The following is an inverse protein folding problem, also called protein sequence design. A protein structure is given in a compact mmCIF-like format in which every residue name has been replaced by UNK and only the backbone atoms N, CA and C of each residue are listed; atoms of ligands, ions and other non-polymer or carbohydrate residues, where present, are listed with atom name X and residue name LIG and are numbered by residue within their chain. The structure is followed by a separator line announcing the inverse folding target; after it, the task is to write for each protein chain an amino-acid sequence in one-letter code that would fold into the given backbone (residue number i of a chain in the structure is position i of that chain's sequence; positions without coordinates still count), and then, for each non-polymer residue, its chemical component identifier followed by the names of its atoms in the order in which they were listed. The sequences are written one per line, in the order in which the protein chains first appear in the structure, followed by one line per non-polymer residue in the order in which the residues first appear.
data_IF_808276838024
#
_entry.id   IF_808276838024
#
_cell.length_a   1.000
_cell.length_b   1.000
_cell.length_c   1.000
_cell.angle_alpha   90.00
_cell.angle_beta   90.00
_cell.angle_gamma   90.00
#
_symmetry.space_group_name_H-M   'P 1'
#
loop_
_entity.id
_entity.type
_entity.pdbx_description
1 polymer ?
#
# COMPACT_ATOMS: atom_id res chain seq x y z
N UNK A 1 29.81 -20.79 -9.48
CA UNK A 1 30.92 -21.43 -8.42
C UNK A 1 32.14 -20.55 -8.09
N UNK A 2 32.09 -19.17 -8.73
CA UNK A 2 33.49 -18.40 -8.63
C UNK A 2 33.33 -17.56 -7.05
N UNK A 3 31.60 -17.63 -6.93
CA UNK A 3 31.92 -16.27 -5.88
C UNK A 3 32.09 -16.35 -4.15
N UNK A 4 32.06 -17.92 -4.07
CA UNK A 4 31.85 -18.56 -2.83
C UNK A 4 33.65 -19.00 -2.54
N UNK A 5 34.44 -18.98 -3.23
CA UNK A 5 35.56 -19.52 -3.52
C UNK A 5 36.40 -17.98 -2.86
N UNK A 6 36.18 -17.15 -3.16
CA UNK A 6 36.63 -15.74 -3.41
C UNK A 6 36.41 -14.79 -1.78
N UNK A 7 35.18 -15.48 -1.37
CA UNK A 7 34.40 -14.95 -0.30
C UNK A 7 35.53 -15.85 1.00
N UNK A 8 35.32 -17.22 0.94
CA UNK A 8 36.26 -18.55 1.72
C UNK A 8 37.70 -17.79 1.80
N UNK A 9 38.09 -17.66 0.36
CA UNK A 9 39.80 -17.36 0.62
C UNK A 9 40.16 -15.59 1.68
N UNK A 10 39.20 -14.91 1.14
CA UNK A 10 39.08 -13.09 1.56
C UNK A 10 38.65 -13.41 3.19
N UNK A 11 37.87 -14.47 3.81
CA UNK A 11 37.62 -14.28 4.79
C UNK A 11 38.91 -15.20 5.83
N UNK A 12 39.47 -16.23 5.42
CA UNK A 12 40.52 -17.00 5.79
C UNK A 12 41.92 -16.23 5.68
N UNK A 13 41.96 -15.14 4.48
CA UNK A 13 43.10 -13.98 4.63
C UNK A 13 43.08 -13.40 5.87
N UNK A 14 42.06 -12.74 6.42
CA UNK A 14 41.15 -11.87 7.02
C UNK A 14 41.87 -12.41 8.07
N UNK A 15 41.52 -13.76 8.49
CA UNK A 15 41.39 -14.07 9.95
C UNK A 15 42.67 -14.57 10.11
N UNK A 16 43.93 -15.16 9.73
CA UNK A 16 45.38 -15.47 9.59
C UNK A 16 45.62 -14.10 9.90
N UNK A 17 45.45 -13.13 8.95
CA UNK A 17 46.36 -11.54 9.27
C UNK A 17 45.95 -11.18 10.89
N UNK A 18 44.91 -11.64 11.41
CA UNK A 18 44.34 -11.10 12.33
C UNK A 18 44.90 -11.81 13.34
N UNK A 19 45.08 -13.20 13.54
CA UNK A 19 45.59 -13.64 14.73
C UNK A 19 47.10 -13.78 13.88
N UNK A 20 47.65 -13.82 13.53
CA UNK A 20 49.44 -13.41 13.06
C UNK A 20 49.29 -11.38 13.87
N UNK A 21 48.79 -10.89 14.03
CA UNK A 21 48.95 -9.46 14.38
C UNK A 21 48.91 -9.47 15.68
N UNK A 22 47.73 -10.47 16.38
CA UNK A 22 46.89 -10.71 17.58
C UNK A 22 47.97 -11.52 18.38
N UNK A 23 48.22 -12.03 17.56
CA UNK A 23 49.38 -13.18 18.43
C UNK A 23 50.59 -12.19 19.09
N UNK A 24 51.03 -11.46 18.14
CA UNK A 24 52.03 -10.62 18.95
C UNK A 24 51.61 -9.29 19.46
N UNK A 25 50.52 -9.19 19.92
CA UNK A 25 50.24 -8.21 21.18
C UNK A 25 50.71 -9.14 22.57
N UNK A 26 50.66 -7.88 23.67
CA UNK A 26 51.10 -8.44 24.84
C UNK A 26 49.49 -9.10 25.69
N UNK A 27 48.98 -10.13 25.97
CA UNK A 27 48.01 -10.86 26.81
C UNK A 27 47.06 -9.90 27.25
N UNK A 28 47.67 -8.72 27.98
CA UNK A 28 47.11 -8.80 28.78
C UNK A 28 45.89 -7.00 27.92
N UNK A 29 46.70 -6.65 26.43
CA UNK A 29 45.84 -5.71 26.01
C UNK A 29 44.69 -6.56 25.12
N UNK A 30 44.74 -7.49 25.17
CA UNK A 30 44.08 -8.65 23.99
C UNK A 30 42.11 -8.16 24.19
N UNK A 31 42.18 -8.29 25.44
CA UNK A 31 40.40 -7.71 26.16
C UNK A 31 40.05 -6.74 25.31
N UNK A 32 41.17 -5.90 25.80
CA UNK A 32 41.11 -4.10 24.96
C UNK A 32 40.62 -4.13 23.85
N UNK A 33 41.67 -4.45 23.09
CA UNK A 33 41.42 -4.59 21.43
C UNK A 33 40.40 -5.22 20.63
N UNK A 34 40.15 -5.73 21.34
CA UNK A 34 38.40 -7.21 21.39
C UNK A 34 37.29 -6.16 21.40
N UNK A 35 37.23 -5.43 22.72
CA UNK A 35 36.30 -5.01 22.88
C UNK A 35 36.06 -3.51 22.17
N UNK A 36 37.49 -2.61 22.05
CA UNK A 36 37.67 -1.49 20.82
C UNK A 36 36.74 -1.96 19.14
N UNK A 37 37.63 -3.54 18.86
CA UNK A 37 36.47 -3.86 17.87
C UNK A 37 35.70 -3.85 17.36
N UNK A 38 34.67 -4.56 18.63
CA UNK A 38 33.63 -4.75 18.52
C UNK A 38 32.45 -3.40 18.51
N UNK A 39 33.64 -2.90 19.31
CA UNK A 39 32.24 -1.49 19.50
C UNK A 39 32.56 -0.19 18.30
N UNK A 40 34.00 -0.61 17.49
CA UNK A 40 34.02 -0.18 16.03
C UNK A 40 33.11 -0.44 15.51
N UNK A 41 32.88 -2.14 15.38
CA UNK A 41 32.12 -2.19 14.20
C UNK A 41 30.80 -2.17 14.66
N UNK A 42 30.25 -2.41 16.04
CA UNK A 42 28.93 -2.06 16.03
C UNK A 42 28.34 -0.30 15.94
N UNK A 43 29.66 0.38 15.90
CA UNK A 43 29.30 1.53 15.19
C UNK A 43 29.31 2.49 14.34
N UNK A 44 29.54 1.56 13.43
CA UNK A 44 30.10 1.55 12.16
C UNK A 44 28.76 1.09 11.33
N UNK A 45 28.21 -0.23 11.87
CA UNK A 45 26.58 -0.79 11.78
C UNK A 45 25.73 0.56 12.21
N UNK A 46 25.33 0.65 12.60
CA UNK A 46 24.84 1.98 13.54
C UNK A 46 24.65 3.31 12.54
N UNK A 47 26.28 3.88 12.51
CA UNK A 47 25.91 5.30 11.82
C UNK A 47 25.42 4.94 10.18
N UNK A 48 26.11 3.54 9.79
CA UNK A 48 25.75 3.33 8.34
C UNK A 48 24.27 3.03 8.15
N UNK A 49 23.63 2.54 9.25
CA UNK A 49 22.32 2.02 8.79
C UNK A 49 21.47 3.19 9.33
N UNK A 50 22.00 4.30 10.18
CA UNK A 50 20.56 5.15 10.79
C UNK A 50 19.86 5.39 9.94
N UNK A 51 20.43 6.46 9.32
CA UNK A 51 19.18 7.36 7.98
C UNK A 51 17.99 6.54 7.90
N UNK A 52 18.78 5.24 7.04
CA UNK A 52 18.11 4.33 6.62
C UNK A 52 16.95 3.43 7.51
N UNK A 53 17.40 3.34 9.11
CA UNK A 53 16.40 2.26 9.96
C UNK A 53 15.89 3.38 10.60
N UNK A 54 15.90 5.36 11.02
CA UNK A 54 15.15 6.19 11.48
C UNK A 54 13.89 6.26 10.70
N UNK A 55 13.22 5.50 10.90
CA UNK A 55 11.46 6.14 10.51
C UNK A 55 10.40 6.74 11.16
N UNK A 56 11.27 7.82 12.36
CA UNK A 56 10.65 8.94 13.23
C UNK A 56 9.62 9.60 12.10
N UNK A 57 10.27 9.96 11.03
CA UNK A 57 9.42 10.97 10.25
C UNK A 57 9.00 10.01 9.21
N UNK A 58 9.02 8.96 8.93
CA UNK A 58 8.49 7.85 7.45
C UNK A 58 6.68 8.11 7.72
N UNK A 59 6.15 9.09 7.36
CA UNK A 59 4.62 9.14 7.18
C UNK A 59 3.72 9.07 5.43
N UNK A 60 4.46 8.37 4.80
CA UNK A 60 4.68 8.04 4.03
C UNK A 60 3.20 7.09 3.45
N UNK A 61 2.82 5.51 4.68
CA UNK A 61 2.14 5.04 4.63
C UNK A 61 0.92 5.78 4.89
N UNK A 62 0.78 6.22 6.00
CA UNK A 62 0.33 6.96 6.67
C UNK A 62 -0.76 8.17 5.61
N UNK A 63 -0.09 8.92 5.13
CA UNK A 63 -0.42 10.18 3.95
C UNK A 63 -0.99 9.70 3.08
N UNK A 64 -0.04 8.12 2.64
CA UNK A 64 -0.40 7.88 1.06
C UNK A 64 -2.04 7.70 1.47
N UNK A 65 -2.39 6.64 2.52
CA UNK A 65 -3.63 5.82 2.95
C UNK A 65 -5.01 7.32 3.39
N UNK A 66 -4.54 8.37 3.74
CA UNK A 66 -5.22 9.58 4.07
C UNK A 66 -5.88 10.08 2.50
N UNK A 67 -4.53 9.97 1.64
CA UNK A 67 -5.01 10.67 0.34
C UNK A 67 -5.50 9.89 -0.11
N UNK A 68 -6.07 8.76 -0.07
CA UNK A 68 -6.99 7.93 -0.49
C UNK A 68 -8.27 8.23 -0.09
N UNK A 69 -8.21 8.08 1.51
CA UNK A 69 -9.72 8.53 2.06
C UNK A 69 -9.73 9.96 1.93
N UNK A 70 -9.34 10.97 1.49
CA UNK A 70 -9.39 12.07 1.21
C UNK A 70 -10.24 12.76 -0.51
N UNK A 71 -9.82 11.47 -1.00
CA UNK A 71 -10.29 10.94 -2.64
C UNK A 71 -11.62 10.68 -2.20
N UNK A 72 -11.79 10.19 -1.83
CA UNK A 72 -13.81 9.46 -1.45
C UNK A 72 -14.46 10.33 -1.28
N UNK A 73 -15.33 10.60 -1.50
CA UNK A 73 -16.90 11.60 -0.91
C UNK A 73 -17.48 10.66 0.10
N UNK A 74 -17.91 10.90 1.47
CA UNK A 74 -18.65 10.58 2.47
C UNK A 74 -20.08 10.61 1.70
N UNK A 75 -20.75 9.22 2.42
CA UNK A 75 -20.55 8.19 2.60
C UNK A 75 -19.42 7.33 1.90
N UNK A 76 -18.24 6.90 2.12
CA UNK A 76 -17.99 6.19 1.19
C UNK A 76 -17.78 4.21 1.33
N UNK A 77 -17.33 3.87 0.23
CA UNK A 77 -17.14 2.70 0.41
C UNK A 77 -15.69 1.90 -0.26
N UNK A 78 -14.58 1.90 -0.61
CA UNK A 78 -13.42 1.63 -0.48
C UNK A 78 -12.96 0.46 -0.82
N UNK A 79 -12.98 -0.51 -1.76
CA UNK A 79 -12.58 -2.03 -2.09
C UNK A 79 -10.96 -1.92 -2.42
N UNK A 80 -9.95 -2.78 -1.90
CA UNK A 80 -8.87 -2.40 -2.18
C UNK A 80 -7.80 -4.07 -1.89
N UNK A 81 -7.46 -4.71 -2.46
CA UNK A 81 -6.65 -6.04 -2.40
C UNK A 81 -4.78 -5.77 -2.27
N UNK A 82 -4.70 -4.08 -1.72
CA UNK A 82 -3.48 -3.87 -1.45
C UNK A 82 -3.46 -3.60 0.29
N UNK A 83 -2.05 -4.34 0.62
CA UNK A 83 -2.22 -4.12 1.92
C UNK A 83 -1.65 -3.33 2.60
N UNK A 84 -1.07 -2.62 1.74
CA UNK A 84 -0.64 -0.66 2.28
C UNK A 84 -1.79 0.03 2.64
N UNK A 85 -2.37 0.16 2.06
CA UNK A 85 -3.74 0.96 1.69
C UNK A 85 -5.06 0.55 3.35
N UNK A 86 -4.86 -0.92 3.02
CA UNK A 86 -5.69 -1.34 4.31
C UNK A 86 -4.85 -1.17 5.96
N UNK A 87 -3.91 -1.48 5.78
CA UNK A 87 -3.28 -1.51 7.24
C UNK A 87 -2.85 -0.11 7.95
N UNK A 88 -2.79 1.13 7.17
CA UNK A 88 -2.71 1.87 7.69
C UNK A 88 -4.05 3.16 7.43
N UNK A 89 -5.00 2.02 6.94
CA UNK A 89 -6.72 2.38 7.43
C UNK A 89 -6.89 1.42 8.40
N UNK A 90 -6.69 0.86 8.96
CA UNK A 90 -7.10 0.00 10.19
C UNK A 90 -6.37 1.18 11.16
N UNK A 91 -5.52 1.77 11.56
CA UNK A 91 -4.97 2.37 12.36
C UNK A 91 -5.62 4.16 12.34
N UNK A 92 -5.66 4.82 10.97
CA UNK A 92 -6.31 6.03 10.87
C UNK A 92 -7.88 5.75 11.18
N UNK A 93 -8.64 4.73 11.17
CA UNK A 93 -10.11 4.61 11.47
C UNK A 93 -10.35 4.01 12.69
N UNK A 94 -9.75 3.00 13.03
CA UNK A 94 -10.18 2.63 14.40
C UNK A 94 -9.15 2.95 15.81
N UNK A 95 -8.20 3.48 15.80
CA UNK A 95 -7.09 4.24 16.38
C UNK A 95 -7.78 5.50 16.42
N UNK A 96 -7.14 6.15 15.44
CA UNK A 96 -7.31 7.81 15.54
C UNK A 96 -8.97 7.96 15.06
N UNK A 97 -9.73 7.17 15.45
CA UNK A 97 -11.22 7.76 14.75
C UNK A 97 -11.39 9.10 13.62
N UNK A 98 -10.53 9.22 12.65
CA UNK A 98 -10.68 9.94 11.21
C UNK A 98 -11.48 9.32 10.28
N UNK A 99 -12.07 10.22 9.34
CA UNK A 99 -12.57 9.51 8.09
C UNK A 99 -13.64 8.78 8.55
N UNK A 100 -14.61 8.59 9.75
CA UNK A 100 -15.56 7.57 10.23
C UNK A 100 -16.47 7.51 8.88
N UNK A 101 -16.82 8.38 7.82
CA UNK A 101 -17.94 7.94 6.93
C UNK A 101 -17.09 7.56 6.14
N UNK A 102 -16.16 6.67 6.00
CA UNK A 102 -15.35 6.28 4.79
C UNK A 102 -15.00 4.32 4.98
N UNK A 103 -15.39 3.65 4.86
CA UNK A 103 -15.03 2.25 4.85
C UNK A 103 -14.46 1.87 3.97
N UNK A 104 -13.12 0.70 4.44
CA UNK A 104 -12.34 0.68 3.22
C UNK A 104 -12.31 -1.19 3.52
N UNK A 105 -12.57 -2.14 2.78
CA UNK A 105 -12.76 -3.16 2.90
C UNK A 105 -11.49 -4.09 2.24
N UNK A 106 -10.69 -4.63 2.57
CA UNK A 106 -9.96 -5.71 1.87
C UNK A 106 -10.29 -6.99 1.38
N UNK A 107 -10.11 -6.91 -0.18
CA UNK A 107 -10.47 -8.26 -0.66
C UNK A 107 -9.83 -9.69 -0.62
N UNK A 108 -8.71 -9.77 -0.22
CA UNK A 108 -8.00 -10.67 0.20
C UNK A 108 -8.43 -11.23 0.97
N UNK A 109 -8.77 -9.78 2.57
CA UNK A 109 -9.22 -10.55 3.51
C UNK A 109 -11.13 -11.00 3.17
N UNK A 110 -11.44 -10.52 2.46
CA UNK A 110 -12.87 -11.27 2.12
C UNK A 110 -12.89 -12.84 1.41
N UNK A 111 -11.91 -12.71 1.23
CA UNK A 111 -11.34 -14.72 0.56
C UNK A 111 -11.56 -15.50 2.22
N UNK A 112 -11.71 -14.96 3.21
CA UNK A 112 -11.87 -15.93 4.51
C UNK A 112 -12.82 -15.48 5.22
N UNK A 113 -13.28 -16.87 5.63
CA UNK A 113 -14.99 -16.34 6.24
C UNK A 113 -14.89 -16.06 7.79
N UNK A 114 -13.39 -15.94 8.26
CA UNK A 114 -13.73 -15.31 9.71
C UNK A 114 -13.75 -13.65 9.41
N UNK A 115 -13.32 -13.12 8.38
CA UNK A 115 -13.35 -11.35 8.45
C UNK A 115 -14.71 -11.30 8.50
N UNK A 116 -15.53 -11.63 7.72
CA UNK A 116 -16.90 -11.34 7.86
C UNK A 116 -18.16 -11.14 9.20
N UNK A 117 -17.16 -11.27 10.83
CA UNK A 117 -16.90 -11.14 11.93
C UNK A 117 -17.08 -10.16 12.06
N UNK A 118 -15.51 -9.41 11.75
CA UNK A 118 -15.07 -8.05 11.81
C UNK A 118 -16.00 -7.25 10.65
N UNK A 119 -16.23 -7.53 9.97
CA UNK A 119 -17.52 -6.76 8.80
C UNK A 119 -18.97 -6.62 9.73
N UNK A 120 -19.38 -7.43 9.96
CA UNK A 120 -20.74 -7.87 10.74
C UNK A 120 -20.90 -6.70 11.86
N UNK A 121 -19.33 -6.64 12.97
CA UNK A 121 -18.95 -5.70 13.95
C UNK A 121 -19.08 -4.48 13.86
N UNK A 122 -17.93 -4.26 12.89
CA UNK A 122 -17.67 -3.01 12.68
C UNK A 122 -18.47 -2.25 11.53
N UNK A 123 -18.95 -2.70 10.65
CA UNK A 123 -19.93 -2.24 9.12
C UNK A 123 -20.76 -2.90 8.84
N UNK A 124 -21.98 -2.79 10.17
CA UNK A 124 -23.27 -3.85 10.67
C UNK A 124 -23.81 -3.41 8.83
N UNK A 125 -24.16 -1.56 8.17
CA UNK A 125 -24.52 -1.60 7.14
C UNK A 125 -23.91 -1.93 5.97
N UNK A 126 -22.80 -2.33 5.97
CA UNK A 126 -22.43 -3.07 4.82
C UNK A 126 -22.55 -4.71 4.50
N UNK A 127 -22.47 -4.76 6.03
CA UNK A 127 -22.99 -6.93 5.91
C UNK A 127 -24.42 -7.27 5.62
N UNK A 128 -25.45 -6.39 6.32
CA UNK A 128 -26.57 -6.65 5.65
C UNK A 128 -27.04 -6.28 4.36
N UNK A 129 -26.53 -5.70 3.67
CA UNK A 129 -26.99 -5.03 2.33
C UNK A 129 -25.97 -6.53 1.50
N UNK A 130 -25.23 -7.16 1.91
CA UNK A 130 -24.88 -8.17 1.28
C UNK A 130 -24.91 -9.51 1.74
N UNK A 131 -25.67 -9.82 3.54
CA UNK A 131 -25.62 -10.70 3.96
C UNK A 131 -25.97 -12.32 3.47
N UNK A 132 -26.72 -12.01 2.34
CA UNK A 132 -27.06 -13.63 1.42
C UNK A 132 -25.70 -14.19 0.54
N UNK A 133 -25.11 -12.65 0.17
CA UNK A 133 -24.08 -13.48 -1.00
C UNK A 133 -23.20 -13.36 0.20
N UNK A 134 -22.89 -13.37 0.92
CA UNK A 134 -21.68 -13.33 2.30
C UNK A 134 -21.34 -14.72 3.13
N UNK A 135 -23.36 -15.11 3.24
CA UNK A 135 -23.51 -16.35 3.75
C UNK A 135 -23.05 -17.41 2.92
N UNK A 136 -23.62 -17.49 1.21
CA UNK A 136 -23.64 -18.21 0.53
C UNK A 136 -21.86 -18.44 0.13
N UNK A 137 -20.78 -17.60 0.49
CA UNK A 137 -19.64 -17.62 -0.19
C UNK A 137 -18.88 -18.19 1.47
N UNK A 138 -19.23 -17.89 2.35
CA UNK A 138 -18.71 -18.77 3.84
C UNK A 138 -18.79 -20.15 3.75
N UNK A 139 -20.16 -20.44 3.46
CA UNK A 139 -20.52 -21.96 3.40
C UNK A 139 -19.65 -22.41 2.10
N UNK A 140 -19.46 -21.81 0.58
CA UNK A 140 -18.74 -22.22 -0.17
C UNK A 140 -17.42 -22.25 -0.16
N UNK A 141 -16.93 -21.75 0.70
CA UNK A 141 -15.32 -21.54 1.10
C UNK A 141 -15.28 -22.80 2.18
N UNK A 142 -16.33 -22.92 3.14
CA UNK A 142 -15.66 -23.96 4.71
C UNK A 142 -15.46 -25.25 4.45
N UNK A 143 -15.48 -25.94 3.24
CA UNK A 143 -14.63 -27.13 2.90
C UNK A 143 -13.18 -26.93 2.68
N UNK A 144 -12.83 -25.80 1.72
CA UNK A 144 -11.28 -25.27 1.59
C UNK A 144 -10.74 -25.03 2.64
N UNK A 145 -11.38 -24.34 3.72
CA UNK A 145 -10.40 -24.20 5.14
C UNK A 145 -10.47 -24.80 6.26
N UNK A 146 -11.19 -26.00 5.82
CA UNK A 146 -10.91 -27.10 6.61
C UNK A 146 -10.55 -28.56 6.02
N UNK A 147 -9.85 -28.13 5.16
CA UNK A 147 -8.97 -29.45 4.21
C UNK A 147 -9.78 -30.37 3.20
N UNK A 148 -11.17 -29.74 3.60
CA UNK A 148 -12.08 -30.80 3.12
C UNK A 148 -12.18 -30.86 0.88
N UNK A 149 -12.96 -31.88 0.84
CA UNK A 149 -13.17 -31.84 -1.03
C UNK A 149 -13.90 -30.71 -1.00
N UNK A 150 -13.34 -29.57 -2.16
CA UNK A 150 -13.89 -28.71 -2.35
C UNK A 150 -13.84 -28.37 -4.38
N UNK A 151 -14.76 -27.34 -4.66
CA UNK A 151 -14.65 -27.16 -5.97
C UNK A 151 -14.54 -25.90 -6.32
N UNK A 152 -12.99 -25.73 -6.38
CA UNK A 152 -12.14 -23.91 -6.56
C UNK A 152 -13.29 -23.42 -7.47
N UNK A 153 -13.77 -23.73 -8.56
CA UNK A 153 -14.87 -22.51 -9.30
C UNK A 153 -15.96 -22.21 -9.11
N UNK A 154 -16.50 -22.97 -7.74
CA UNK A 154 -17.84 -22.44 -6.85
C UNK A 154 -17.54 -21.84 -6.11
N UNK A 155 -16.53 -21.64 -5.62
CA UNK A 155 -16.05 -20.94 -4.58
C UNK A 155 -15.56 -19.52 -5.09
N UNK A 156 -15.00 -19.53 -6.27
CA UNK A 156 -14.74 -18.35 -7.10
C UNK A 156 -15.84 -17.16 -7.57
N UNK A 157 -16.97 -18.49 -8.16
CA UNK A 157 -18.03 -17.97 -8.65
C UNK A 157 -18.59 -17.41 -7.10
N UNK A 158 -19.01 -17.85 -6.37
CA UNK A 158 -19.52 -16.92 -5.16
C UNK A 158 -19.13 -15.83 -4.45
N UNK A 159 -17.56 -15.83 -4.72
CA UNK A 159 -16.54 -15.30 -4.04
C UNK A 159 -16.93 -13.71 -5.31
N UNK A 160 -16.71 -13.98 -6.44
CA UNK A 160 -17.25 -12.39 -7.59
C UNK A 160 -18.87 -12.18 -7.41
N UNK A 161 -19.57 -12.93 -7.05
CA UNK A 161 -21.28 -12.82 -7.03
C UNK A 161 -20.99 -11.87 -5.56
N UNK A 162 -20.45 -12.44 -4.29
CA UNK A 162 -20.07 -10.88 -3.40
C UNK A 162 -19.53 -9.73 -3.81
N UNK A 163 -18.47 -10.05 -4.47
CA UNK A 163 -17.90 -8.94 -4.60
C UNK A 163 -19.14 -8.07 -5.69
N UNK A 164 -19.84 -8.08 -6.65
CA UNK A 164 -20.27 -7.70 -7.27
C UNK A 164 -21.66 -7.22 -6.74
N UNK A 165 -22.02 -7.81 -5.43
CA UNK A 165 -22.93 -6.91 -4.46
C UNK A 165 -22.83 -6.29 -4.10
N UNK A 166 -21.42 -6.43 -2.82
CA UNK A 166 -20.71 -4.70 -1.99
C UNK A 166 -20.85 -3.79 -3.04
N UNK A 167 -20.51 -4.24 -4.39
CA UNK A 167 -20.66 -2.64 -5.29
C UNK A 167 -22.47 -2.40 -5.54
N UNK A 168 -22.92 -2.96 -5.98
CA UNK A 168 -24.11 -2.87 -6.70
C UNK A 168 -24.82 -2.51 -5.80
N UNK A 169 -25.14 -3.08 -4.75
CA UNK A 169 -26.36 -2.81 -3.03
C UNK A 169 -25.77 -1.60 -2.26
N UNK A 170 -24.72 -0.55 -2.95
CA UNK A 170 -24.20 0.36 -2.17
C UNK A 170 -23.55 1.51 -2.83
N UNK A 171 -23.91 1.48 -4.64
CA UNK A 171 -23.85 2.59 -5.20
C UNK A 171 -25.22 3.40 -5.29
N UNK A 172 -26.47 3.24 -4.53
CA UNK A 172 -27.30 3.95 -4.38
C UNK A 172 -27.34 5.27 -3.30
N UNK A 173 -26.34 5.10 -2.18
CA UNK A 173 -26.73 5.70 -1.23
C UNK A 173 -25.06 5.86 -0.57
N UNK A 174 -23.92 5.47 -1.24
CA UNK A 174 -22.57 5.59 -0.86
C UNK A 174 -21.54 6.12 -2.12
N UNK A 175 -20.72 6.57 -2.54
CA UNK A 175 -19.49 6.56 -3.40
C UNK A 175 -18.95 5.28 -3.06
N UNK A 176 -18.91 4.51 -4.39
CA UNK A 176 -18.18 3.23 -4.35
C UNK A 176 -16.41 3.44 -4.96
N UNK A 177 -15.75 3.31 -4.42
CA UNK A 177 -14.28 3.65 -5.16
C UNK A 177 -13.28 2.17 -5.61
N UNK A 178 -12.90 1.78 -5.85
CA UNK A 178 -11.69 0.85 -6.20
C UNK A 178 -10.22 1.23 -5.92
N UNK A 179 -9.40 0.53 -5.44
CA UNK A 179 -7.89 0.47 -5.60
C UNK A 179 -7.22 -1.12 -5.88
N UNK A 180 -6.94 -1.92 -6.87
CA UNK A 180 -7.38 -2.60 -7.07
C UNK A 180 -6.34 -3.14 -7.61
N UNK A 181 -5.19 -3.80 -7.53
CA UNK A 181 -3.90 -4.30 -8.16
C UNK A 181 -4.42 -5.39 -9.22
N UNK A 182 -5.44 -6.59 -8.61
CA UNK A 182 -5.63 -7.14 -10.05
C UNK A 182 -6.89 -7.46 -10.17
N UNK A 183 -7.02 -7.90 -11.88
CA UNK A 183 -8.20 -7.43 -12.34
C UNK A 183 -9.06 -8.23 -12.22
N UNK A 184 -10.26 -8.20 -11.67
CA UNK A 184 -11.57 -8.37 -11.13
C UNK A 184 -12.68 -8.63 -11.91
N UNK A 185 -13.23 -9.49 -12.32
CA UNK A 185 -14.28 -9.71 -13.60
C UNK A 185 -15.59 -8.57 -13.50
N UNK A 186 -16.08 -8.00 -11.85
CA UNK A 186 -16.82 -7.28 -11.66
C UNK A 186 -16.79 -5.75 -12.34
N UNK A 187 -15.69 -5.66 -12.10
CA UNK A 187 -15.08 -4.30 -12.42
C UNK A 187 -15.47 -3.56 -14.31
N UNK A 188 -15.62 -4.15 -14.99
CA UNK A 188 -15.92 -4.78 -16.17
C UNK A 188 -17.61 -4.15 -16.44
N UNK A 189 -18.67 -3.73 -15.24
CA UNK A 189 -19.79 -3.60 -15.79
C UNK A 189 -19.90 -2.14 -15.15
N UNK A 190 -19.13 -1.80 -14.92
CA UNK A 190 -18.96 0.33 -13.98
C UNK A 190 -17.98 0.86 -14.88
N UNK A 191 -18.55 1.94 -15.24
CA UNK A 191 -17.59 3.37 -15.12
C UNK A 191 -16.79 3.24 -14.39
N UNK A 192 -15.14 3.17 -14.34
CA UNK A 192 -13.65 4.07 -13.61
C UNK A 192 -13.95 5.08 -13.76
N UNK A 193 -13.99 6.22 -13.09
CA UNK A 193 -14.08 7.48 -13.16
C UNK A 193 -12.39 8.09 -11.75
N UNK A 194 -11.89 8.19 -12.82
CA UNK A 194 -10.41 8.61 -12.04
C UNK A 194 -10.77 9.66 -11.04
N UNK A 195 -10.31 9.64 -9.51
CA UNK A 195 -10.81 11.09 -8.68
C UNK A 195 -9.84 10.64 -7.18
N UNK A 196 -9.43 11.51 -7.44
CA UNK A 196 -7.73 11.56 -6.73
C UNK A 196 -7.06 10.61 -6.80
N UNK A 197 -6.68 9.47 -5.72
CA UNK A 197 -5.95 8.51 -5.73
C UNK A 197 -7.07 6.91 -5.81
N UNK A 198 -7.92 7.28 -6.49
CA UNK A 198 -8.70 5.88 -6.67
C UNK A 198 -9.45 6.61 -7.98
N UNK A 199 -10.24 4.93 -8.20
CA UNK A 199 -11.30 4.99 -9.03
C UNK A 199 -12.64 5.41 -8.57
N UNK A 200 -13.29 6.05 -8.61
CA UNK A 200 -14.98 5.86 -8.40
C UNK A 200 -15.78 5.43 -9.34
N UNK A 201 -16.56 4.21 -9.10
CA UNK A 201 -18.16 3.54 -9.86
C UNK A 201 -18.57 4.02 -9.92
N UNK A 202 -19.28 4.07 -11.15
CA UNK A 202 -20.21 4.48 -11.77
C UNK A 202 -21.09 3.87 -12.71
N UNK A 203 -22.62 3.42 -12.93
CA UNK A 203 -23.45 3.07 -13.81
C UNK A 203 -23.61 3.49 -15.26
N UNK A 204 -23.28 4.66 -15.21
CA UNK A 204 -23.57 5.42 -16.38
C UNK A 204 -21.97 6.26 -16.08
N UNK A 205 -22.15 6.92 -18.02
CA UNK A 205 -21.19 7.76 -18.44
C UNK A 205 -21.31 9.35 -18.26
N UNK A 206 -22.06 9.13 -16.99
CA UNK A 206 -21.96 11.19 -17.18
C UNK A 206 -21.12 11.43 -16.48
N UNK A 207 -20.83 13.05 -16.75
CA UNK A 207 -19.70 13.46 -16.19
C UNK A 207 -19.32 14.11 -14.82
N UNK A 208 -18.41 13.64 -14.03
CA UNK A 208 -18.27 13.53 -12.78
C UNK A 208 -17.38 14.64 -12.40
N UNK A 209 -17.53 16.33 -11.86
CA UNK A 209 -16.61 17.02 -11.81
C UNK A 209 -15.86 16.35 -10.12
N UNK A 210 -14.57 16.56 -10.28
CA UNK A 210 -13.47 16.73 -9.41
C UNK A 210 -12.50 17.97 -9.38
N UNK A 211 -12.12 18.33 -8.58
CA UNK A 211 -11.45 19.09 -7.98
C UNK A 211 -9.78 19.19 -8.55
N UNK A 212 -8.96 19.85 -8.36
CA UNK A 212 -7.20 19.17 -8.08
C UNK A 212 -7.32 18.67 -7.16
N UNK A 213 -6.81 17.57 -6.88
CA UNK A 213 -6.80 16.95 -5.31
C UNK A 213 -5.70 17.57 -4.62
N UNK A 214 -5.87 17.99 -3.29
CA UNK A 214 -4.65 18.55 -2.21
C UNK A 214 -4.00 17.14 -1.54
N UNK A 215 -3.02 17.04 -2.23
CA UNK A 215 -2.33 15.22 -1.07
C UNK A 215 -1.15 16.15 -0.12
N UNK A 216 -1.30 15.00 0.75
CA UNK A 216 -0.24 15.72 1.86
C UNK A 216 0.66 14.61 1.96
N UNK A 217 1.82 15.28 1.38
CA UNK A 217 3.43 14.48 0.76
C UNK A 217 4.42 14.57 1.95
N UNK A 218 4.24 14.88 3.62
CA UNK A 218 5.34 15.12 4.33
C UNK A 218 6.34 14.37 3.91
N UNK A 219 7.42 15.02 3.95
CA UNK A 219 8.91 14.48 3.85
C UNK A 219 9.16 14.03 2.38
N UNK A 220 8.46 14.07 1.80
CA UNK A 220 8.69 14.00 -0.13
C UNK A 220 10.05 14.67 -0.33
N UNK A 221 10.09 15.94 -0.33
CA UNK A 221 11.34 16.72 -0.87
C UNK A 221 12.45 16.82 0.50
N UNK A 222 12.33 15.66 1.93
CA UNK A 222 13.28 15.74 2.69
C UNK A 222 14.49 14.86 2.58
N UNK A 223 15.43 15.10 1.87
CA UNK A 223 16.70 14.19 1.70
C UNK A 223 17.11 13.05 2.99
N UNK A 224 17.16 13.58 4.03
CA UNK A 224 16.83 13.09 5.70
C UNK A 224 16.69 11.92 5.70
N UNK A 225 14.98 11.87 4.78
CA UNK A 225 13.94 10.86 5.00
C UNK A 225 14.46 9.65 3.98
N UNK A 226 14.98 8.72 4.18
CA UNK A 226 15.14 7.54 3.28
C UNK A 226 13.55 6.52 2.74
N UNK A 227 13.51 6.87 1.49
CA UNK A 227 12.59 6.44 1.13
C UNK A 227 13.10 5.04 -0.08
N UNK A 228 12.69 4.09 0.99
CA UNK A 228 12.72 2.46 0.42
C UNK A 228 11.92 2.26 -1.03
N UNK A 229 12.34 1.29 -1.65
CA UNK A 229 11.87 0.78 -3.42
C UNK A 229 10.38 0.83 -2.75
N UNK A 230 9.69 0.37 -1.85
CA UNK A 230 7.75 0.16 -1.57
C UNK A 230 7.55 1.47 -1.48
N UNK A 231 7.57 2.60 -0.94
CA UNK A 231 7.97 3.62 -0.67
C UNK A 231 7.69 5.18 -1.89
N UNK A 232 8.51 4.46 -2.53
CA UNK A 232 9.18 5.06 -4.13
C UNK A 232 7.94 4.66 -5.05
N UNK A 233 7.52 3.22 -4.92
CA UNK A 233 6.65 2.84 -6.24
C UNK A 233 5.55 3.42 -5.67
N UNK A 234 4.70 3.45 -4.32
CA UNK A 234 3.63 3.93 -4.49
C UNK A 234 3.57 5.07 -4.55
N UNK A 235 4.78 6.33 -4.75
CA UNK A 235 4.92 7.50 -4.67
C UNK A 235 4.62 8.02 -6.06
N UNK A 236 5.27 6.74 -6.81
CA UNK A 236 5.34 7.05 -8.19
C UNK A 236 4.15 7.11 -8.80
N UNK A 237 2.34 6.89 -8.17
CA UNK A 237 1.18 6.84 -8.63
C UNK A 237 0.43 8.09 -8.63
N UNK A 238 1.46 8.70 -7.78
CA UNK A 238 0.80 10.26 -7.69
C UNK A 238 0.39 11.18 -9.13
N UNK A 239 1.54 11.54 -9.82
CA UNK A 239 1.39 12.01 -11.18
C UNK A 239 0.91 11.06 -11.73
N UNK A 240 0.58 9.87 -12.18
CA UNK A 240 -0.27 9.10 -12.81
C UNK A 240 -1.66 8.93 -13.09
N UNK A 241 -1.63 9.34 -11.59
CA UNK A 241 -3.58 9.56 -11.18
C UNK A 241 -3.92 10.99 -11.40
N UNK A 242 -3.27 11.83 -11.09
CA UNK A 242 -3.34 13.12 -11.72
C UNK A 242 -3.53 12.92 -13.78
N UNK A 243 -2.86 12.55 -14.25
CA UNK A 243 -2.87 12.11 -15.92
C UNK A 243 -4.32 11.79 -16.00
N UNK A 244 -4.48 10.73 -15.48
CA UNK A 244 -6.09 9.80 -15.72
C UNK A 244 -6.76 10.50 -15.33
N UNK A 245 -6.64 11.93 -14.81
CA UNK A 245 -7.61 12.53 -14.17
C UNK A 245 -8.01 13.56 -15.29
N UNK A 246 -6.82 14.07 -15.97
CA UNK A 246 -6.51 14.87 -16.97
C UNK A 246 -7.16 14.67 -17.97
N UNK A 247 -7.14 13.50 -18.77
CA UNK A 247 -7.70 12.50 -19.74
C UNK A 247 -8.51 12.10 -19.82
N UNK A 248 -9.57 12.22 -18.19
CA UNK A 248 -10.76 12.33 -18.19
C UNK A 248 -11.87 13.48 -18.18
N UNK A 249 -11.03 14.45 -18.01
CA UNK A 249 -11.17 16.04 -18.36
C UNK A 249 -11.42 16.48 -19.56
N UNK A 250 -10.20 15.78 -20.26
CA UNK A 250 -9.83 16.40 -21.63
C UNK A 250 -10.84 15.59 -22.66
N UNK A 251 -11.74 14.33 -22.14
CA UNK A 251 -12.72 13.79 -22.85
C UNK A 251 -14.41 14.48 -22.77
N UNK A 252 -14.19 15.20 -22.06
CA UNK A 252 -15.42 15.85 -21.33
C UNK A 252 -15.25 17.44 -21.62
N UNK A 253 -14.27 17.91 -22.51
CA UNK A 253 -13.95 19.34 -22.95
C UNK A 253 -13.61 20.16 -22.03
N UNK A 254 -13.46 19.84 -20.41
CA UNK A 254 -12.30 20.38 -20.14
C UNK A 254 -11.21 20.79 -19.75
N UNK A 255 -10.34 21.40 -21.13
CA UNK A 255 -8.82 20.89 -21.32
C UNK A 255 -7.95 22.32 -20.31
N UNK A 256 -8.92 23.39 -19.92
CA UNK A 256 -8.21 24.00 -18.83
C UNK A 256 -7.61 23.34 -17.56
N UNK A 257 -8.93 22.88 -17.30
CA UNK A 257 -8.39 21.28 -15.69
C UNK A 257 -7.50 20.36 -16.18
N UNK A 258 -7.41 20.20 -17.14
CA UNK A 258 -6.88 19.07 -17.48
C UNK A 258 -5.10 19.45 -17.86
N UNK A 259 -4.97 20.69 -18.12
CA UNK A 259 -3.48 21.32 -18.69
C UNK A 259 -3.14 21.63 -17.52
N UNK A 260 -4.13 21.86 -16.45
CA UNK A 260 -3.63 22.33 -14.87
C UNK A 260 -3.09 20.75 -13.98
N UNK A 261 -3.96 19.98 -14.32
CA UNK A 261 -3.57 18.44 -13.64
C UNK A 261 -2.51 17.83 -14.16
N UNK A 262 -2.19 18.06 -15.33
CA UNK A 262 -0.97 17.24 -16.06
C UNK A 262 0.29 18.43 -15.90
N UNK A 263 0.13 19.85 -15.34
CA UNK A 263 1.45 20.28 -14.77
C UNK A 263 1.59 19.90 -13.37
N UNK A 264 0.14 19.47 -12.07
CA UNK A 264 1.13 19.14 -11.00
C UNK A 264 1.44 18.20 -11.56
N UNK A 265 0.86 17.34 -12.16
CA UNK A 265 1.70 15.78 -12.26
C UNK A 265 3.34 15.66 -13.04
N UNK A 266 3.86 17.10 -13.75
CA UNK A 266 5.12 17.23 -14.06
C UNK A 266 5.63 17.74 -12.95
N UNK A 267 5.64 18.45 -11.96
CA UNK A 267 5.85 19.08 -10.98
C UNK A 267 6.08 17.97 -9.42
N UNK A 268 5.41 16.97 -9.85
CA UNK A 268 5.37 15.88 -9.05
C UNK A 268 6.82 15.05 -9.36
N UNK A 269 6.19 14.84 -10.48
CA UNK A 269 7.64 13.50 -11.23
C UNK A 269 9.07 14.65 -11.01
N UNK A 270 9.11 15.87 -11.25
CA UNK A 270 10.26 16.21 -10.86
C UNK A 270 11.15 16.63 -9.54
N UNK A 271 10.15 16.47 -8.88
CA UNK A 271 10.38 16.44 -7.10
C UNK A 271 10.58 14.48 -6.79
N UNK A 272 9.99 13.90 -7.36
CA UNK A 272 10.25 12.55 -7.53
C UNK A 272 11.89 12.17 -8.12
N UNK A 273 12.00 12.30 -9.18
CA UNK A 273 13.41 11.97 -10.20
C UNK A 273 14.46 12.27 -8.91
N UNK A 274 14.53 14.00 -8.45
CA UNK A 274 15.74 14.63 -7.87
C UNK A 274 15.93 13.65 -6.38
N UNK A 275 15.23 13.04 -6.01
CA UNK A 275 14.53 12.12 -4.91
C UNK A 275 15.31 10.87 -5.19
N UNK A 276 15.61 9.79 -6.12
CA UNK A 276 16.48 9.10 -6.49
C UNK A 276 18.27 8.96 -6.75
N UNK A 277 18.72 10.14 -6.71
CA UNK A 277 20.13 9.74 -7.64
C UNK A 277 20.86 10.03 -6.00
N UNK A 278 20.86 9.85 -5.07
CA UNK A 278 21.44 9.62 -3.71
C UNK A 278 21.30 8.01 -3.36
#
# INVERSE_FOLDING_TARGET
MSFTFLVAGGAWFLSNLILTRVAKLPKRLVPTVLLLISVLLASLAFFKNYQKQDKSRNYFAYDYTANILRSADPPALILTDIWDYYAPYLYIHFVEGKDQGKIMLDLELLRRSWYYNFVRQAHPEIYRKSEREIKEFVEAVYPFEHQEEFDPNFIEAKYQNLLSSLVQKNLSDRSVHLMLAKAEAFRRNYYQIPQGMTYRVNSDSQYLPYPPPRFELRGLDDPKIFKDGRTRFHLSFYPIRLEERAKYEEVFGFDSLASELNQLARQLRASLNQNQSI
#
